data_IF_865459013231
#
_entry.id   IF_865459013231
#
_cell.length_a   1.000
_cell.length_b   1.000
_cell.length_c   1.000
_cell.angle_alpha   90.00
_cell.angle_beta   90.00
_cell.angle_gamma   90.00
#
_symmetry.space_group_name_H-M   'P 1'
#
loop_
_entity.id
_entity.type
_entity.pdbx_description
1 polymer ?
#
# COMPACT_ATOMS: atom_id res chain seq x y z
N UNK A 1 4.82 18.70 -15.41
CA UNK A 1 4.90 17.28 -15.26
C UNK A 1 4.76 17.15 -13.30
N UNK A 2 3.72 16.91 -13.06
CA UNK A 2 4.10 17.19 -11.41
C UNK A 2 5.29 15.44 -11.01
N UNK A 3 6.39 16.11 -10.33
CA UNK A 3 7.25 14.83 -10.24
C UNK A 3 6.74 13.73 -8.87
N UNK A 4 6.08 12.58 -9.50
CA UNK A 4 6.12 11.80 -8.28
C UNK A 4 7.09 11.83 -7.38
N UNK A 5 6.74 11.60 -6.38
CA UNK A 5 7.69 10.91 -5.14
C UNK A 5 8.34 10.05 -5.32
N UNK A 6 9.13 9.29 -5.01
CA UNK A 6 10.05 7.92 -4.80
C UNK A 6 10.16 7.97 -2.92
N UNK A 7 9.06 6.89 -2.61
CA UNK A 7 9.48 6.90 -1.11
C UNK A 7 9.67 5.06 -1.18
N UNK A 8 10.07 4.97 0.00
CA UNK A 8 9.77 3.33 0.34
C UNK A 8 8.24 2.98 0.64
N UNK A 9 8.80 1.68 -0.35
CA UNK A 9 7.15 0.83 -0.24
C UNK A 9 7.25 0.05 0.92
N UNK A 10 5.78 0.45 1.74
CA UNK A 10 5.38 0.73 3.37
C UNK A 10 5.73 -1.14 3.45
N UNK A 11 4.94 -1.61 2.56
CA UNK A 11 4.91 -3.48 2.60
C UNK A 11 6.03 -4.05 2.71
N UNK A 12 7.30 -3.69 1.34
CA UNK A 12 8.41 -4.34 1.39
C UNK A 12 9.93 -3.91 1.24
N UNK A 13 9.49 -2.48 1.67
CA UNK A 13 10.75 -1.68 1.76
C UNK A 13 11.43 -1.07 1.12
N UNK A 14 11.65 -1.61 -0.26
CA UNK A 14 11.98 -1.55 -1.57
C UNK A 14 11.23 -0.19 -2.31
N UNK A 15 12.36 0.35 -2.86
CA UNK A 15 11.81 1.64 -3.72
C UNK A 15 10.36 1.43 -4.32
N UNK A 16 9.62 2.43 -4.25
CA UNK A 16 7.94 2.58 -4.65
C UNK A 16 8.07 4.08 -5.53
N UNK A 17 6.90 4.21 -6.12
CA UNK A 17 6.46 5.69 -6.42
C UNK A 17 5.12 6.08 -6.36
N UNK A 18 5.25 7.07 -5.55
CA UNK A 18 3.71 7.64 -5.36
C UNK A 18 3.12 8.41 -6.19
N UNK A 19 1.79 7.51 -6.96
CA UNK A 19 1.18 8.15 -7.84
C UNK A 19 0.46 9.44 -7.84
N UNK A 20 -0.33 9.22 -6.79
CA UNK A 20 -1.42 10.03 -5.93
C UNK A 20 -1.53 10.19 -4.65
N UNK A 21 -2.07 11.21 -3.82
CA UNK A 21 -2.29 11.06 -2.63
C UNK A 21 -3.59 11.45 -2.74
N UNK A 22 -4.60 11.22 -2.34
CA UNK A 22 -6.37 12.08 -1.82
C UNK A 22 -6.45 11.90 -0.32
N UNK A 23 -7.39 12.62 -0.34
CA UNK A 23 -7.70 12.66 1.47
C UNK A 23 -8.21 11.34 2.28
N UNK A 24 -6.75 11.50 2.86
CA UNK A 24 -6.94 9.56 3.66
C UNK A 24 -6.55 8.39 2.60
N UNK A 25 -6.13 8.83 1.84
CA UNK A 25 -5.16 7.35 0.80
C UNK A 25 -4.45 8.07 -0.25
N UNK A 26 -3.57 6.97 -0.05
CA UNK A 26 -1.74 6.94 -0.90
C UNK A 26 -1.97 6.05 -1.91
N UNK A 27 -1.80 6.30 -2.74
CA UNK A 27 -1.73 5.67 -4.29
C UNK A 27 0.23 5.18 -4.63
N UNK A 28 0.06 3.62 -4.62
CA UNK A 28 1.75 3.52 -4.60
C UNK A 28 1.82 2.16 -5.69
N UNK A 29 2.91 2.35 -6.54
CA UNK A 29 3.45 1.83 -7.34
C UNK A 29 4.93 1.39 -6.88
N UNK A 30 4.76 0.20 -6.66
CA UNK A 30 6.56 -0.62 -6.24
C UNK A 30 6.86 -2.13 -7.33
N UNK A 31 7.72 -2.05 -7.82
CA UNK A 31 8.21 -2.51 -8.72
C UNK A 31 8.12 -4.41 -8.45
N UNK A 32 8.09 -4.65 -6.73
CA UNK A 32 7.79 -5.65 -6.18
C UNK A 32 6.70 -5.88 -5.74
N UNK A 33 5.95 -5.30 -5.08
CA UNK A 33 4.96 -5.64 -4.75
C UNK A 33 3.38 -5.37 -5.63
N UNK A 34 3.67 -4.40 -6.79
CA UNK A 34 2.75 -4.00 -7.50
C UNK A 34 1.84 -2.62 -7.53
N UNK A 35 0.82 -2.40 -8.05
CA UNK A 35 0.61 -1.06 -8.07
C UNK A 35 -0.73 -1.60 -6.73
N UNK A 36 -0.61 -0.50 -5.86
CA UNK A 36 -1.51 -0.66 -4.67
C UNK A 36 -2.63 0.36 -4.32
N UNK A 37 -3.23 0.58 -3.14
CA UNK A 37 -3.60 2.64 -2.03
C UNK A 37 -3.55 1.68 -0.79
N UNK A 38 -3.57 2.73 -0.08
CA UNK A 38 -3.35 2.41 1.56
C UNK A 38 -3.68 3.58 2.02
N UNK A 39 -4.76 3.32 3.00
CA UNK A 39 -5.33 3.91 3.69
C UNK A 39 -4.36 5.17 4.48
N UNK A 40 -4.34 6.69 5.42
CA UNK A 40 -3.34 7.21 6.08
C UNK A 40 -3.60 6.08 7.48
N UNK A 41 -4.22 5.95 8.02
CA UNK A 41 -4.41 5.19 9.26
C UNK A 41 -3.31 3.70 9.39
N UNK A 42 -3.40 3.13 7.76
CA UNK A 42 -2.72 1.98 7.48
C UNK A 42 -1.28 2.57 7.28
N UNK A 43 -0.60 3.69 7.01
CA UNK A 43 0.75 4.32 6.85
C UNK A 43 0.98 5.01 8.06
N UNK A 44 0.50 4.65 8.94
CA UNK A 44 0.96 5.20 10.57
C UNK A 44 1.22 3.54 11.11
N UNK A 45 0.32 2.76 11.35
CA UNK A 45 0.84 1.56 11.49
C UNK A 45 1.23 0.50 11.13
N UNK A 46 1.57 0.62 9.43
CA UNK A 46 2.07 -0.71 9.08
C UNK A 46 3.64 -0.72 9.40
N UNK A 47 4.57 -0.03 9.58
CA UNK A 47 5.50 0.23 10.45
C UNK A 47 6.29 -0.61 11.85
N UNK A 48 5.01 -0.93 12.48
CA UNK A 48 5.06 -1.33 13.38
C UNK A 48 4.66 -3.13 13.36
N UNK A 49 4.44 -3.69 12.73
CA UNK A 49 4.26 -4.76 11.75
C UNK A 49 4.91 -5.07 10.76
N UNK A 50 5.50 -6.99 11.28
CA UNK A 50 6.58 -7.34 10.93
C UNK A 50 6.10 -7.19 8.74
N UNK A 51 6.90 -8.03 8.26
CA UNK A 51 7.41 -7.63 6.33
C UNK A 51 6.23 -8.39 6.04
N UNK A 52 6.30 -9.86 6.88
CA UNK A 52 4.95 -11.01 6.76
C UNK A 52 3.54 -10.91 6.98
N UNK A 53 3.13 -9.73 8.40
CA UNK A 53 2.02 -9.37 8.15
C UNK A 53 1.49 -8.24 7.41
N UNK A 54 2.46 -7.51 6.96
CA UNK A 54 2.37 -6.21 5.78
C UNK A 54 2.19 -6.78 4.13
N UNK A 55 2.73 -8.16 3.98
CA UNK A 55 2.70 -8.92 2.65
C UNK A 55 1.12 -9.46 2.71
N UNK A 56 0.84 -9.78 3.79
CA UNK A 56 -0.31 -10.90 3.88
C UNK A 56 -1.55 -9.72 3.72
N UNK A 57 -1.62 -8.46 4.63
CA UNK A 57 -2.12 -7.14 4.27
C UNK A 57 -2.43 -7.14 2.78
N UNK A 58 -1.46 -6.78 1.82
CA UNK A 58 -1.35 -6.80 1.12
C UNK A 58 -2.00 -7.80 -0.06
N UNK A 59 -1.70 -9.31 0.22
CA UNK A 59 -2.64 -10.34 -0.43
C UNK A 59 -3.79 -10.02 -0.36
N UNK A 60 -4.41 -9.66 0.73
CA UNK A 60 -5.91 -9.41 1.03
C UNK A 60 -6.48 -8.84 0.17
N UNK A 61 -5.67 -7.34 0.19
CA UNK A 61 -6.19 -6.36 -0.36
C UNK A 61 -6.22 -6.67 -2.01
N UNK A 62 -4.99 -7.37 -2.59
CA UNK A 62 -5.13 -7.96 -4.35
C UNK A 62 -6.11 -8.94 -4.30
N UNK A 63 -6.84 -10.07 -3.62
CA UNK A 63 -7.66 -10.98 -3.52
C UNK A 63 -8.66 -10.59 -4.02
N UNK A 64 -9.45 -9.31 -2.67
CA UNK A 64 -10.33 -8.54 -3.06
C UNK A 64 -10.51 -7.92 -4.42
N UNK A 65 -9.38 -6.83 -4.84
CA UNK A 65 -9.13 -6.20 -6.15
C UNK A 65 -9.93 -6.88 -7.33
N UNK A 66 -9.96 -8.47 -7.21
CA UNK A 66 -10.05 -9.45 -8.03
C UNK A 66 -11.89 -9.03 -8.54
N UNK A 67 -12.84 -8.82 -7.50
CA UNK A 67 -13.70 -8.60 -7.73
C UNK A 67 -14.42 -7.21 -8.37
N UNK A 68 -13.39 -5.99 -8.64
CA UNK A 68 -13.58 -5.08 -9.54
C UNK A 68 -13.15 -3.89 -8.53
N UNK A 69 -12.53 -3.87 -7.13
CA UNK A 69 -11.99 -3.14 -6.57
C UNK A 69 -10.40 -2.70 -6.88
N UNK A 70 -10.10 -1.64 -6.16
CA UNK A 70 -8.09 -1.30 -6.40
C UNK A 70 -8.04 -1.87 -5.29
N UNK A 71 -6.85 -2.57 -5.45
CA UNK A 71 -6.24 -3.52 -4.40
C UNK A 71 -5.94 -2.06 -2.94
N UNK A 72 -6.87 -1.83 -2.22
CA UNK A 72 -6.55 -0.93 -1.40
C UNK A 72 -6.50 -1.93 -0.23
N UNK A 73 -5.59 -1.34 1.01
CA UNK A 73 -5.23 -2.13 2.08
C UNK A 73 -5.38 -1.07 2.81
N UNK A 74 -5.51 -0.98 4.03
CA UNK A 74 -6.23 -0.60 5.22
C UNK A 74 -6.15 -0.87 6.16
N UNK A 75 -6.01 -0.68 7.72
CA UNK A 75 -5.57 -0.98 8.96
C UNK A 75 -6.53 -2.09 9.55
N UNK A 76 -7.31 -2.35 8.89
CA UNK A 76 -8.25 -3.71 9.32
C UNK A 76 -7.51 -5.02 8.24
N UNK A 77 -6.84 -4.75 7.59
CA UNK A 77 -6.01 -5.61 6.89
C UNK A 77 -4.86 -6.24 7.71
N UNK A 78 -4.34 -5.62 8.96
CA UNK A 78 -3.31 -5.60 9.57
C UNK A 78 -3.77 -6.40 10.83
N UNK A 79 -2.81 -7.94 11.05
CA UNK A 79 -3.24 -8.75 12.19
C UNK A 79 -3.52 -7.80 13.96
#
# INVERSE_FOLDING_TARGET
MAKHPVISCPICERRARQTRAYDGYLDIHCSHCGHFQISETFRELVSTHSLDARQRALEGAVTRARYGFLPLVTSYDLP
#
